data_IF_789982108945
#
_entry.id   IF_789982108945
#
_cell.length_a   1.000
_cell.length_b   1.000
_cell.length_c   1.000
_cell.angle_alpha   90.00
_cell.angle_beta   90.00
_cell.angle_gamma   90.00
#
_symmetry.space_group_name_H-M   'P 1'
#
loop_
_entity.id
_entity.type
_entity.pdbx_description
1 polymer ?
#
# COMPACT_ATOMS: atom_id res chain seq x y z
N UNK A 1 -9.10 -6.39 -5.16
CA UNK A 1 -7.88 -5.67 -5.53
C UNK A 1 -7.30 -6.95 -6.95
N UNK A 2 -8.02 -6.33 -8.17
CA UNK A 2 -7.90 -6.84 -9.21
C UNK A 2 -6.82 -5.86 -10.19
N UNK A 3 -5.77 -6.53 -11.22
CA UNK A 3 -4.95 -5.95 -11.85
C UNK A 3 -5.54 -5.21 -13.11
N UNK A 4 -5.08 -4.55 -14.22
CA UNK A 4 -6.22 -4.35 -15.29
C UNK A 4 -6.04 -5.41 -16.13
N UNK A 5 -5.12 -6.10 -15.85
CA UNK A 5 -5.11 -7.49 -16.97
C UNK A 5 -6.26 -8.06 -16.59
N UNK A 6 -7.01 -7.95 -15.25
CA UNK A 6 -7.98 -9.28 -14.93
C UNK A 6 -6.91 -10.08 -14.07
N UNK A 7 -5.83 -9.98 -13.67
CA UNK A 7 -5.46 -10.74 -12.92
C UNK A 7 -5.38 -10.22 -11.15
N UNK A 8 -5.15 -11.14 -9.91
CA UNK A 8 -5.23 -11.00 -9.11
C UNK A 8 -4.31 -10.17 -8.18
N UNK A 9 -3.86 -9.16 -7.40
CA UNK A 9 -2.94 -8.51 -6.89
C UNK A 9 -3.11 -9.21 -5.83
N UNK A 10 -1.61 -9.62 -5.30
CA UNK A 10 -1.56 -9.81 -4.04
C UNK A 10 0.03 -9.02 -3.24
N UNK A 11 -0.13 -8.95 -2.08
CA UNK A 11 0.39 -8.18 -1.20
C UNK A 11 2.34 -8.61 -0.95
N UNK A 12 2.71 -7.86 -1.26
CA UNK A 12 4.31 -8.20 -1.56
C UNK A 12 5.29 -7.56 -0.75
N UNK A 13 4.49 -6.78 0.32
CA UNK A 13 5.49 -5.93 1.13
C UNK A 13 4.45 -4.72 1.94
N UNK A 14 4.47 -4.65 3.10
CA UNK A 14 3.96 -3.63 3.36
C UNK A 14 4.30 -2.72 4.60
N UNK A 15 4.07 -1.69 4.41
CA UNK A 15 5.22 -0.26 5.13
C UNK A 15 5.28 -0.55 6.82
N UNK A 16 5.96 -0.47 7.30
CA UNK A 16 6.60 -0.29 9.17
C UNK A 16 6.38 0.63 9.27
N UNK A 17 5.12 1.11 10.05
CA UNK A 17 5.09 2.66 10.75
C UNK A 17 6.72 3.14 11.48
N UNK A 18 6.96 4.13 11.22
CA UNK A 18 8.08 4.99 11.75
C UNK A 18 8.35 4.92 13.27
N UNK A 19 9.62 4.82 13.41
CA UNK A 19 10.13 4.07 14.90
C UNK A 19 10.45 5.51 15.47
N UNK A 20 9.82 6.40 15.30
CA UNK A 20 9.43 7.38 16.17
C UNK A 20 8.12 7.74 16.95
N UNK A 21 7.60 7.01 16.58
CA UNK A 21 6.15 7.25 16.68
C UNK A 21 5.80 6.25 18.06
N UNK A 22 4.84 6.87 18.81
CA UNK A 22 4.51 6.46 20.35
C UNK A 22 4.01 5.13 20.00
N UNK A 23 3.83 3.77 21.09
CA UNK A 23 3.22 2.59 20.61
C UNK A 23 1.67 2.24 20.01
N UNK A 24 0.96 3.97 21.12
CA UNK A 24 -0.59 4.43 20.41
C UNK A 24 -0.39 4.71 19.23
N UNK A 25 0.10 5.60 18.84
CA UNK A 25 0.32 6.03 17.00
C UNK A 25 0.90 5.28 16.25
N UNK A 26 1.71 3.66 16.55
CA UNK A 26 1.63 2.98 15.67
C UNK A 26 0.52 1.84 15.27
N UNK A 27 -0.40 1.52 16.44
CA UNK A 27 -1.45 0.73 16.52
C UNK A 27 -2.68 1.46 15.04
N UNK A 28 -3.07 2.51 15.66
CA UNK A 28 -3.88 3.63 14.34
C UNK A 28 -2.48 4.26 12.76
N UNK A 29 -1.66 3.41 12.47
CA UNK A 29 -0.53 3.91 11.84
C UNK A 29 -1.44 3.40 10.07
N UNK A 30 -2.00 4.21 9.69
CA UNK A 30 -2.28 4.29 8.20
C UNK A 30 -1.11 3.62 7.50
N UNK A 31 -1.14 2.71 7.27
CA UNK A 31 -0.04 1.81 6.31
C UNK A 31 -0.39 1.39 5.10
N UNK A 32 0.74 1.85 4.14
CA UNK A 32 0.91 1.64 2.52
C UNK A 32 0.96 0.08 2.44
N UNK A 33 0.79 -0.55 1.53
CA UNK A 33 1.26 -2.00 1.17
C UNK A 33 1.94 -2.07 -0.33
N UNK A 34 2.70 -2.96 -0.70
CA UNK A 34 3.32 -3.10 -2.62
C UNK A 34 2.43 -4.23 -3.04
N UNK A 35 1.87 -3.83 -3.98
CA UNK A 35 0.81 -5.74 -4.44
C UNK A 35 1.95 -5.77 -6.29
N UNK A 36 1.87 -7.43 -6.01
CA UNK A 36 1.64 -7.93 -7.36
C UNK A 36 1.40 -8.69 -8.26
N UNK A 37 0.78 -8.28 -9.67
CA UNK A 37 0.00 -9.19 -10.27
C UNK A 37 0.60 -10.40 -10.18
N UNK A 38 -0.29 -11.81 -9.75
CA UNK A 38 -0.27 -12.76 -10.14
C UNK A 38 -0.03 -13.58 -11.67
N UNK A 39 -0.48 -12.50 -12.51
CA UNK A 39 -0.96 -12.52 -13.84
C UNK A 39 0.13 -12.09 -15.01
N UNK A 40 -0.30 -11.40 -14.65
CA UNK A 40 1.52 -10.23 -16.14
C UNK A 40 2.75 -9.95 -14.54
N UNK A 41 2.39 -9.74 -13.49
CA UNK A 41 3.96 -9.43 -12.82
C UNK A 41 3.63 -8.06 -12.69
N UNK A 42 2.96 -6.94 -12.65
CA UNK A 42 2.77 -5.82 -13.07
C UNK A 42 2.94 -5.83 -11.62
N UNK A 43 3.83 -4.33 -10.74
CA UNK A 43 4.08 -3.81 -9.03
C UNK A 43 3.25 -2.80 -9.39
N UNK A 44 2.40 -2.84 -8.09
CA UNK A 44 1.56 -1.05 -7.46
C UNK A 44 2.36 -1.00 -6.51
N UNK A 45 3.04 -0.04 -6.51
CA UNK A 45 3.53 0.61 -4.76
C UNK A 45 2.54 1.37 -4.21
N UNK A 46 2.41 1.24 -2.51
CA UNK A 46 2.36 2.52 -1.61
C UNK A 46 0.34 2.60 -1.77
N UNK A 47 0.05 1.40 -1.96
CA UNK A 47 -1.35 0.96 -2.18
C UNK A 47 -2.30 1.10 -0.65
N UNK A 48 -3.18 1.46 -0.93
CA UNK A 48 -3.87 0.88 0.77
C UNK A 48 -4.46 -0.38 1.61
N UNK A 49 -3.13 -0.53 2.36
CA UNK A 49 -3.57 -1.30 3.43
C UNK A 49 -4.60 -1.75 4.27
N UNK A 50 -5.55 -2.39 4.60
CA UNK A 50 -6.43 -3.01 5.09
C UNK A 50 -7.69 -1.77 5.22
N UNK A 51 -8.32 -2.33 3.87
CA UNK A 51 -9.77 -0.90 3.36
C UNK A 51 -9.77 0.31 4.24
N UNK A 52 -8.29 0.35 4.09
CA UNK A 52 -8.11 2.33 4.28
C UNK A 52 -9.31 2.93 3.29
N UNK A 53 -9.66 3.66 3.40
CA UNK A 53 -10.99 4.40 2.76
C UNK A 53 -10.72 4.48 1.08
N UNK A 54 -11.18 4.77 0.02
CA UNK A 54 -10.75 5.20 -1.48
C UNK A 54 -10.03 6.35 -1.13
N UNK A 55 -9.94 7.11 -0.50
CA UNK A 55 -9.45 8.16 -0.09
C UNK A 55 -8.23 8.63 0.65
N UNK A 56 -7.26 7.11 0.30
CA UNK A 56 -5.73 7.62 1.25
C UNK A 56 -5.08 8.72 0.30
N UNK A 57 -4.65 9.32 1.53
CA UNK A 57 -3.65 10.44 0.97
C UNK A 57 -2.04 9.51 0.37
N UNK A 58 -2.44 9.66 -1.19
CA UNK A 58 -1.32 9.26 -1.84
C UNK A 58 -0.30 10.58 -1.54
N UNK A 59 1.01 10.03 -0.99
CA UNK A 59 1.92 10.54 -0.42
C UNK A 59 2.45 11.15 -2.48
N UNK A 60 2.28 12.50 -2.69
CA UNK A 60 2.51 13.08 -3.78
C UNK A 60 4.39 12.94 -3.95
N UNK A 61 4.45 12.03 -4.85
CA UNK A 61 5.64 11.56 -5.82
C UNK A 61 5.74 13.00 -6.45
N UNK A 62 7.19 13.71 -5.90
CA UNK A 62 7.79 14.83 -6.74
C UNK A 62 8.44 13.66 -7.73
N UNK A 63 7.81 14.57 -9.00
CA UNK A 63 8.76 14.26 -10.48
C UNK A 63 9.73 15.50 -10.35
N UNK A 64 10.55 14.43 -10.53
CA UNK A 64 12.21 14.63 -11.22
C UNK A 64 12.24 14.57 -12.27
#
# INVERSE_FOLDING_TARGET
MICDCGGMLFVIRVEDPPKHLSKQDRLIYNRVCDVKCNSCGNIRYSQPYDFGNRLNPVKDIPNK
#
